data_IF_612896427828
#
_entry.id   IF_612896427828
#
_cell.length_a   1.000
_cell.length_b   1.000
_cell.length_c   1.000
_cell.angle_alpha   90.00
_cell.angle_beta   90.00
_cell.angle_gamma   90.00
#
_symmetry.space_group_name_H-M   'P 1'
#
loop_
_entity.id
_entity.type
_entity.pdbx_description
1 polymer ?
#
# COMPACT_ATOMS: atom_id res chain seq x y z
N UNK A 1 2.55 -5.68 53.94
CA UNK A 1 4.06 -5.70 52.98
C UNK A 1 3.77 -4.88 51.84
N UNK A 2 4.29 -3.52 51.61
CA UNK A 2 3.71 -2.41 51.06
C UNK A 2 4.50 -3.20 49.50
N UNK A 3 3.51 -3.28 48.58
CA UNK A 3 4.53 -3.29 46.85
C UNK A 3 4.50 -1.53 46.34
N UNK A 4 5.77 -1.45 45.81
CA UNK A 4 6.22 -0.53 45.23
C UNK A 4 5.69 -0.38 44.10
N UNK A 5 5.30 0.53 43.91
CA UNK A 5 4.70 1.81 42.90
C UNK A 5 5.96 1.88 41.56
N UNK A 6 6.44 0.88 40.95
CA UNK A 6 7.08 1.49 39.86
C UNK A 6 6.93 2.74 38.93
N UNK A 7 6.91 3.70 39.33
CA UNK A 7 6.51 4.80 38.59
C UNK A 7 7.82 4.96 37.57
N UNK A 8 6.88 4.66 35.94
CA UNK A 8 7.95 5.03 34.96
C UNK A 8 7.97 6.38 34.89
N UNK A 9 9.43 7.45 34.62
CA UNK A 9 9.44 8.45 34.55
C UNK A 9 9.34 8.53 32.93
N UNK A 10 8.23 8.99 32.06
CA UNK A 10 8.32 10.12 30.89
C UNK A 10 9.67 10.25 30.50
N UNK A 11 10.72 10.24 29.65
CA UNK A 11 11.82 10.94 29.47
C UNK A 11 11.43 12.25 29.25
N UNK A 12 11.94 13.49 29.86
CA UNK A 12 11.96 14.69 29.73
C UNK A 12 12.19 15.01 28.63
N UNK A 13 11.41 15.96 27.85
CA UNK A 13 11.49 16.85 26.84
C UNK A 13 12.74 18.01 27.44
N UNK A 14 13.86 17.86 26.22
CA UNK A 14 14.78 18.72 26.94
C UNK A 14 14.08 19.94 26.00
N UNK A 15 14.16 20.92 26.98
CA UNK A 15 13.61 22.20 26.04
C UNK A 15 15.24 22.90 25.95
N UNK A 16 14.72 23.52 24.49
CA UNK A 16 16.00 23.99 23.71
C UNK A 16 15.99 23.99 22.37
N UNK A 17 14.86 24.21 21.08
CA UNK A 17 15.17 25.06 20.03
C UNK A 17 13.65 25.07 19.82
N UNK A 18 13.82 26.40 18.79
CA UNK A 18 12.77 27.57 18.37
C UNK A 18 11.53 26.51 17.80
N UNK A 19 10.74 26.76 18.18
CA UNK A 19 9.37 27.15 17.19
C UNK A 19 9.61 27.15 15.61
N UNK A 20 9.49 25.50 15.28
CA UNK A 20 8.68 25.22 13.51
C UNK A 20 8.10 24.20 14.39
N UNK A 21 6.97 23.85 14.47
CA UNK A 21 5.95 23.28 14.56
C UNK A 21 5.00 23.53 13.30
N UNK A 22 5.52 23.48 12.16
CA UNK A 22 4.77 23.35 11.11
C UNK A 22 3.58 22.23 11.20
N UNK A 23 2.58 22.11 11.66
CA UNK A 23 1.14 21.88 12.04
C UNK A 23 0.40 22.10 10.33
N UNK A 24 1.25 20.94 9.69
CA UNK A 24 0.60 20.33 8.95
C UNK A 24 1.52 19.59 7.74
N UNK A 25 1.70 18.28 8.33
CA UNK A 25 1.83 17.10 7.48
C UNK A 25 0.25 17.10 7.38
N UNK A 26 -0.19 17.54 6.72
CA UNK A 26 -1.55 17.29 5.71
C UNK A 26 -1.35 15.95 5.04
N UNK A 27 -1.80 15.11 5.31
CA UNK A 27 -1.53 13.60 3.91
C UNK A 27 -1.85 13.96 2.86
N UNK A 28 -0.65 14.96 2.09
CA UNK A 28 -1.12 15.53 0.61
C UNK A 28 -1.16 14.19 -0.16
N UNK A 29 -1.82 14.42 -0.82
CA UNK A 29 -2.27 13.69 -2.21
C UNK A 29 -2.82 14.16 -3.49
N UNK A 30 -2.49 13.89 -4.64
CA UNK A 30 -3.22 14.29 -5.95
C UNK A 30 -3.42 13.46 -6.29
N UNK A 31 -5.20 13.59 -7.26
CA UNK A 31 -5.41 12.42 -7.58
C UNK A 31 -6.43 13.09 -8.53
N UNK A 32 -6.27 12.77 -10.20
CA UNK A 32 -6.29 13.58 -11.24
C UNK A 32 -6.92 12.02 -12.55
N UNK A 33 -8.03 12.34 -12.90
CA UNK A 33 -8.71 11.64 -13.99
C UNK A 33 -8.88 12.23 -14.92
N UNK A 34 -7.89 11.29 -16.25
CA UNK A 34 -8.37 11.46 -17.66
C UNK A 34 -8.61 10.35 -18.40
N UNK A 35 -9.78 10.70 -18.97
CA UNK A 35 -10.37 9.44 -19.33
C UNK A 35 -10.47 8.22 -18.86
N UNK A 36 -9.84 7.11 -19.19
CA UNK A 36 -9.78 5.91 -18.38
C UNK A 36 -8.25 6.00 -17.64
N UNK A 37 -7.93 7.02 -17.42
CA UNK A 37 -6.43 7.01 -16.24
C UNK A 37 -6.68 7.92 -15.42
N UNK A 38 -5.87 7.14 -14.18
CA UNK A 38 -6.29 7.72 -12.71
C UNK A 38 -5.09 7.42 -12.11
N UNK A 39 -4.41 8.80 -11.98
CA UNK A 39 -3.29 9.31 -11.64
C UNK A 39 -3.52 9.67 -9.88
N UNK A 40 -2.75 8.61 -9.18
CA UNK A 40 -2.46 8.77 -7.82
C UNK A 40 -1.34 9.03 -7.30
N UNK A 41 -0.99 10.36 -6.94
CA UNK A 41 0.51 10.56 -6.01
C UNK A 41 0.10 10.94 -4.16
N UNK A 42 1.45 10.40 -3.47
CA UNK A 42 0.95 10.94 -2.11
C UNK A 42 0.53 9.41 -1.38
N UNK A 43 0.37 9.55 0.38
CA UNK A 43 0.23 8.79 1.00
C UNK A 43 -1.20 8.23 0.77
N UNK A 44 -1.20 6.93 1.71
CA UNK A 44 -2.34 6.16 1.52
C UNK A 44 -2.75 6.47 3.10
N UNK A 45 -4.07 7.02 2.78
CA UNK A 45 -4.58 7.00 3.70
C UNK A 45 -6.04 6.58 3.66
N UNK A 46 -7.02 7.12 4.61
CA UNK A 46 -8.37 6.49 4.75
C UNK A 46 -8.87 7.91 3.89
N UNK A 47 -8.91 9.11 3.66
CA UNK A 47 -9.17 10.08 3.10
C UNK A 47 -8.92 9.76 1.14
N UNK A 48 -7.64 9.86 1.11
CA UNK A 48 -7.26 9.26 -0.22
C UNK A 48 -7.35 8.07 -0.90
N UNK A 49 -7.48 6.99 0.14
CA UNK A 49 -8.38 5.91 -0.73
C UNK A 49 -9.59 5.98 -0.97
N UNK A 50 -10.35 6.47 -0.48
CA UNK A 50 -11.59 7.14 -0.51
C UNK A 50 -12.05 7.74 -1.64
N UNK A 51 -10.90 8.14 -2.05
CA UNK A 51 -11.33 9.49 -3.12
C UNK A 51 -10.87 8.89 -4.66
N UNK A 52 -9.76 7.51 -4.32
CA UNK A 52 -9.39 6.67 -5.25
C UNK A 52 -10.64 5.51 -5.76
N UNK A 53 -11.32 5.01 -5.12
CA UNK A 53 -12.41 3.81 -4.55
C UNK A 53 -13.29 4.44 -5.86
N UNK A 54 -14.00 6.10 -5.51
CA UNK A 54 -14.71 6.76 -6.09
C UNK A 54 -13.92 7.11 -7.36
N UNK A 55 -13.02 7.21 -7.85
CA UNK A 55 -12.53 7.16 -8.80
C UNK A 55 -12.53 6.52 -10.05
N UNK A 56 -12.01 5.26 -9.13
CA UNK A 56 -12.21 3.66 -10.07
C UNK A 56 -13.40 3.62 -10.56
N UNK A 57 -14.66 3.23 -9.58
CA UNK A 57 -16.12 3.35 -9.74
C UNK A 57 -16.44 4.44 -10.96
N UNK A 58 -16.72 5.52 -10.80
CA UNK A 58 -16.71 6.60 -11.44
C UNK A 58 -16.29 6.25 -12.99
N UNK A 59 -14.73 5.90 -13.30
CA UNK A 59 -14.05 5.74 -14.77
C UNK A 59 -14.74 4.21 -15.22
N UNK A 60 -14.88 3.49 -14.36
CA UNK A 60 -15.51 2.00 -14.59
C UNK A 60 -16.93 2.10 -15.32
N UNK A 61 -18.02 2.98 -14.16
CA UNK A 61 -19.24 3.35 -14.63
C UNK A 61 -19.19 3.74 -16.42
N UNK A 62 -18.15 4.62 -16.01
CA UNK A 62 -18.23 5.78 -17.62
C UNK A 62 -17.91 4.68 -18.62
N UNK A 63 -17.14 4.17 -18.51
CA UNK A 63 -16.66 3.26 -19.59
C UNK A 63 -17.40 2.05 -19.89
N UNK A 64 -18.38 1.79 -18.81
CA UNK A 64 -19.19 0.56 -19.12
C UNK A 64 -20.85 1.31 -19.68
N UNK A 65 -20.64 2.61 -19.57
CA UNK A 65 -21.72 3.73 -20.34
C UNK A 65 -21.41 3.92 -21.68
N UNK A 66 -20.34 3.99 -21.95
CA UNK A 66 -20.40 4.46 -23.09
C UNK A 66 -19.55 3.76 -24.49
N UNK A 67 -19.74 2.60 -23.56
CA UNK A 67 -18.77 1.90 -24.72
C UNK A 67 -19.86 0.60 -25.35
N UNK A 68 -19.22 1.17 -26.25
CA UNK A 68 -18.23 -0.17 -26.92
C UNK A 68 -17.44 -0.68 -26.72
N UNK A 69 -16.88 0.12 -25.51
CA UNK A 69 -15.69 0.36 -24.98
C UNK A 69 -15.41 -0.55 -23.88
N UNK A 70 -16.28 -1.92 -24.20
CA UNK A 70 -16.13 -2.53 -23.03
C UNK A 70 -14.52 -3.31 -22.76
N UNK A 71 -13.59 -3.12 -23.95
CA UNK A 71 -12.07 -3.80 -24.16
C UNK A 71 -11.15 -2.74 -23.61
N UNK A 72 -11.84 -1.49 -23.32
CA UNK A 72 -10.67 -0.52 -22.84
C UNK A 72 -10.58 -0.76 -21.61
N UNK A 73 -8.93 -1.11 -21.05
CA UNK A 73 -8.85 -1.25 -19.71
C UNK A 73 -8.49 0.22 -18.67
N UNK A 74 -9.23 0.27 -17.37
CA UNK A 74 -8.79 1.42 -16.60
C UNK A 74 -7.41 1.16 -16.20
N UNK A 75 -6.27 2.29 -16.33
CA UNK A 75 -5.16 2.80 -15.60
C UNK A 75 -5.34 3.61 -14.56
N UNK A 76 -4.23 2.50 -13.42
CA UNK A 76 -3.97 3.08 -12.36
C UNK A 76 -2.62 3.31 -12.19
N UNK A 77 -2.36 4.78 -12.51
CA UNK A 77 -0.23 5.21 -12.25
C UNK A 77 -0.48 5.63 -10.61
N UNK A 78 0.68 4.70 -10.10
CA UNK A 78 0.80 5.08 -8.60
C UNK A 78 2.36 6.03 -8.59
N UNK A 79 2.24 6.56 -7.91
CA UNK A 79 3.84 6.99 -7.07
C UNK A 79 3.38 7.59 -5.93
N UNK A 80 3.67 6.66 -4.60
CA UNK A 80 3.16 6.38 -3.26
C UNK A 80 4.46 5.60 -2.23
N UNK A 81 4.88 6.93 -1.27
CA UNK A 81 5.85 5.96 -0.22
C UNK A 81 4.75 4.68 0.74
N UNK A 82 3.28 4.70 -0.02
CA UNK A 82 2.45 3.78 1.14
C UNK A 82 1.94 4.35 2.41
N UNK A 83 1.59 3.81 2.84
CA UNK A 83 0.81 4.48 4.10
C UNK A 83 -0.14 3.36 4.96
N UNK A 84 -1.34 3.67 5.14
CA UNK A 84 -2.56 2.41 6.24
C UNK A 84 -3.36 1.78 5.05
N UNK A 85 -2.55 0.48 5.95
CA UNK A 85 -3.20 -0.70 5.29
C UNK A 85 -4.26 -1.45 5.13
N UNK A 86 -5.36 -0.76 6.11
CA UNK A 86 -7.05 -1.37 5.57
C UNK A 86 -7.51 -0.37 4.52
N UNK A 87 -6.93 0.92 4.71
CA UNK A 87 -7.07 1.67 3.45
C UNK A 87 -7.11 1.23 2.42
N UNK A 88 -5.81 0.25 1.74
CA UNK A 88 -5.30 -0.07 0.76
C UNK A 88 -5.94 -1.22 0.32
N UNK A 89 -6.34 -2.33 1.46
CA UNK A 89 -7.00 -3.60 1.09
C UNK A 89 -8.62 -3.21 0.82
N UNK A 90 -9.03 -2.01 1.33
CA UNK A 90 -10.28 -1.30 0.44
C UNK A 90 -10.29 -1.23 -0.94
N UNK A 91 -9.05 -0.67 -1.30
CA UNK A 91 -8.85 -0.01 -2.55
C UNK A 91 -8.48 -1.17 -3.68
N UNK A 92 -7.81 -2.42 -3.06
CA UNK A 92 -7.71 -3.82 -4.14
C UNK A 92 -8.93 -4.52 -3.93
N UNK A 93 -9.48 -4.84 -2.83
CA UNK A 93 -11.09 -5.25 -2.79
C UNK A 93 -12.28 -4.37 -4.17
N UNK A 94 -11.55 -2.90 -4.42
CA UNK A 94 -12.38 -2.13 -5.28
C UNK A 94 -11.94 -2.71 -6.86
N UNK A 95 -10.81 -3.05 -6.70
CA UNK A 95 -9.74 -3.25 -8.11
C UNK A 95 -10.30 -4.53 -8.95
N UNK A 96 -10.46 -5.80 -7.43
CA UNK A 96 -11.00 -7.42 -7.67
C UNK A 96 -12.07 -7.09 -8.38
N UNK A 97 -13.14 -6.58 -8.09
CA UNK A 97 -14.23 -6.30 -8.21
C UNK A 97 -14.88 -5.16 -9.53
N UNK A 98 -13.70 -4.48 -9.71
CA UNK A 98 -13.96 -3.36 -11.00
C UNK A 98 -14.57 -4.38 -12.53
N UNK A 99 -15.25 -3.99 -12.92
CA UNK A 99 -15.59 -4.49 -14.34
C UNK A 99 -14.80 -4.62 -15.39
N UNK A 100 -13.75 -3.94 -15.46
CA UNK A 100 -12.65 -3.51 -16.19
C UNK A 100 -11.57 -3.93 -16.06
N UNK A 101 -10.61 -4.42 -16.66
CA UNK A 101 -9.19 -4.67 -16.37
C UNK A 101 -8.61 -3.42 -15.81
N UNK A 102 -8.03 -3.91 -14.76
CA UNK A 102 -7.32 -2.51 -14.03
C UNK A 102 -6.08 -2.88 -14.14
N UNK A 103 -5.56 -1.93 -15.14
CA UNK A 103 -3.41 -1.99 -15.39
C UNK A 103 -2.94 -0.81 -14.16
N UNK A 104 -2.29 -1.32 -13.24
CA UNK A 104 -1.69 -0.81 -12.62
C UNK A 104 -0.17 0.09 -13.29
N UNK A 105 0.31 1.11 -12.85
CA UNK A 105 1.27 1.59 -13.58
C UNK A 105 2.27 2.38 -12.12
N UNK A 106 3.87 1.87 -12.15
CA UNK A 106 4.16 2.47 -11.13
C UNK A 106 5.48 3.05 -11.74
N UNK A 107 4.92 5.00 -11.64
CA UNK A 107 5.93 6.24 -12.51
C UNK A 107 7.16 6.23 -11.60
N UNK A 108 7.03 6.33 -10.20
CA UNK A 108 8.31 6.59 -9.24
C UNK A 108 8.41 5.80 -7.90
N UNK A 109 7.73 5.59 -7.64
CA UNK A 109 7.39 4.44 -6.47
C UNK A 109 6.32 4.26 -6.05
N UNK A 110 6.03 2.83 -5.98
CA UNK A 110 5.31 2.25 -5.14
C UNK A 110 5.87 1.35 -4.08
N UNK A 111 5.77 1.79 -2.95
CA UNK A 111 6.42 1.40 -1.26
C UNK A 111 5.33 0.76 -0.13
N UNK A 112 5.38 -0.08 0.13
CA UNK A 112 4.70 -0.20 1.79
C UNK A 112 3.08 -0.85 1.20
N UNK A 113 2.30 -0.06 1.80
CA UNK A 113 0.55 -0.55 0.97
C UNK A 113 0.52 -0.05 -0.01
N UNK A 114 0.73 0.93 -0.66
CA UNK A 114 0.83 1.44 -2.31
C UNK A 114 1.44 0.26 -3.31
N UNK A 115 2.52 -0.58 -2.35
CA UNK A 115 3.05 -1.89 -3.45
C UNK A 115 1.83 -2.45 -3.65
N UNK A 116 1.25 -3.08 -2.33
CA UNK A 116 -0.12 -3.96 -2.22
C UNK A 116 -1.20 -3.65 -3.38
N UNK A 117 -1.56 -2.17 -3.53
CA UNK A 117 -2.49 -1.72 -4.67
C UNK A 117 -1.43 -2.31 -6.30
N UNK A 118 -0.53 -1.70 -6.39
CA UNK A 118 -0.02 -2.25 -7.46
C UNK A 118 0.26 -3.14 -7.99
N UNK A 119 0.07 -4.63 -6.99
CA UNK A 119 0.01 -5.72 -7.18
C UNK A 119 -1.57 -6.49 -7.64
N UNK A 120 -2.72 -5.66 -6.83
CA UNK A 120 -3.80 -5.98 -7.63
C UNK A 120 -4.52 -5.33 -9.22
N UNK A 121 -3.08 -4.75 -9.84
CA UNK A 121 -3.89 -4.79 -11.46
C UNK A 121 -3.68 -5.83 -11.97
N UNK A 122 -4.39 -6.64 -12.92
CA UNK A 122 -4.18 -7.20 -14.26
C UNK A 122 -3.24 -7.15 -14.51
N UNK A 123 -2.95 -5.99 -15.15
CA UNK A 123 -0.97 -6.25 -15.62
C UNK A 123 -0.38 -4.88 -14.78
N UNK A 124 0.65 -5.39 -14.41
CA UNK A 124 1.53 -4.69 -14.05
C UNK A 124 2.69 -3.66 -14.48
N UNK A 125 2.49 -2.60 -15.32
CA UNK A 125 3.32 -1.99 -15.56
C UNK A 125 4.36 -1.11 -14.86
N UNK A 126 5.69 -1.18 -14.64
CA UNK A 126 6.68 0.04 -14.11
C UNK A 126 7.41 0.54 -15.08
N UNK A 127 8.19 1.67 -14.75
CA UNK A 127 8.80 2.59 -15.48
C UNK A 127 10.43 1.77 -15.08
N UNK A 128 11.54 2.33 -16.09
CA UNK A 128 12.64 1.73 -15.54
C UNK A 128 13.11 2.99 -14.65
N UNK A 129 12.87 3.95 -14.71
CA UNK A 129 13.56 4.94 -13.11
C UNK A 129 12.33 4.71 -11.68
N UNK A 130 11.67 3.53 -12.00
CA UNK A 130 10.80 3.51 -11.24
C UNK A 130 11.08 1.98 -10.00
N UNK A 131 10.66 2.20 -8.74
CA UNK A 131 11.20 1.27 -7.42
C UNK A 131 9.53 0.87 -6.84
N UNK A 132 9.89 -0.30 -6.44
CA UNK A 132 8.82 -0.58 -5.40
C UNK A 132 9.55 -1.64 -4.13
N UNK A 133 9.23 -1.17 -3.07
CA UNK A 133 9.73 -1.75 -1.39
C UNK A 133 8.26 -2.45 -0.80
N UNK A 134 8.37 -3.81 -0.76
CA UNK A 134 8.16 -3.96 0.05
C UNK A 134 8.72 -4.67 1.70
N UNK A 135 7.65 -4.37 2.81
CA UNK A 135 8.06 -4.69 4.08
C UNK A 135 7.06 -5.11 5.17
N UNK A 136 7.67 -5.53 5.81
CA UNK A 136 6.69 -6.29 7.49
C UNK A 136 5.94 -5.42 7.77
N UNK A 137 4.87 -5.86 8.19
CA UNK A 137 3.50 -4.76 8.91
C UNK A 137 4.74 -4.28 10.12
N UNK A 138 4.34 -2.28 9.95
CA UNK A 138 4.43 -2.16 11.21
C UNK A 138 3.23 -1.65 11.71
N UNK A 139 3.41 -1.88 13.20
CA UNK A 139 2.66 -1.66 14.38
C UNK A 139 2.93 -0.91 15.35
N UNK A 140 2.36 0.17 16.44
CA UNK A 140 2.21 0.28 17.67
C UNK A 140 1.48 -0.03 18.73
N UNK A 141 1.73 -0.65 19.55
CA UNK A 141 0.84 -1.67 20.26
C UNK A 141 1.47 -0.87 21.72
N UNK A 142 -0.18 -0.65 22.26
CA UNK A 142 -0.16 -0.42 23.52
C UNK A 142 -1.56 -0.11 24.41
N UNK A 143 -1.53 -1.24 25.45
CA UNK A 143 -2.63 -1.56 25.90
C UNK A 143 -2.18 -2.68 27.49
N UNK A 144 -3.55 -3.47 27.67
CA UNK A 144 -3.59 -4.51 29.40
C UNK A 144 -2.44 -5.16 27.96
N UNK A 145 -1.76 -6.25 28.97
CA UNK A 145 -1.20 -7.70 28.57
C UNK A 145 -1.85 -8.30 27.58
N UNK A 146 -3.42 -8.46 28.16
CA UNK A 146 -4.19 -9.31 27.35
C UNK A 146 -4.18 -8.38 25.78
N UNK A 147 -4.43 -7.27 25.67
CA UNK A 147 -5.09 -6.38 24.62
C UNK A 147 -3.81 -6.63 23.81
N UNK A 148 -2.39 -6.86 24.17
CA UNK A 148 -1.28 -6.78 23.23
C UNK A 148 -0.82 -7.92 23.18
N UNK A 149 -1.57 -9.23 23.68
CA UNK A 149 -1.91 -10.78 23.33
C UNK A 149 -2.07 -10.78 21.80
N UNK A 150 -3.65 -10.30 21.67
CA UNK A 150 -4.51 -9.91 20.83
C UNK A 150 -3.50 -9.37 19.60
N UNK A 151 -3.47 -7.87 19.71
CA UNK A 151 -2.91 -7.46 18.59
C UNK A 151 -1.40 -8.41 18.35
N UNK A 152 -0.67 -8.66 18.53
CA UNK A 152 0.33 -9.85 18.09
C UNK A 152 -0.40 -10.68 17.27
N UNK A 153 -1.61 -11.74 17.73
CA UNK A 153 -2.09 -12.58 17.19
C UNK A 153 -3.01 -12.32 15.94
N UNK A 154 -3.43 -10.97 16.15
CA UNK A 154 -3.74 -10.11 14.45
C UNK A 154 -2.85 -9.89 13.82
N UNK A 155 -1.64 -9.01 14.03
CA UNK A 155 -0.46 -8.92 13.14
C UNK A 155 0.26 -10.25 12.62
N UNK A 156 0.42 -11.11 13.26
CA UNK A 156 0.51 -12.77 12.79
C UNK A 156 -0.49 -13.55 11.39
N UNK A 157 -1.51 -13.01 11.95
CA UNK A 157 -2.53 -13.43 10.53
C UNK A 157 -2.50 -12.55 9.75
N UNK A 158 -2.24 -11.16 9.92
CA UNK A 158 -2.52 -9.81 9.17
C UNK A 158 -0.88 -10.56 7.95
N UNK A 159 0.07 -10.85 8.55
CA UNK A 159 1.60 -10.93 8.01
C UNK A 159 1.31 -12.31 7.11
N UNK A 160 0.43 -13.20 7.56
CA UNK A 160 0.09 -14.33 6.87
C UNK A 160 -0.60 -14.09 5.74
N UNK A 161 -1.65 -13.52 5.76
CA UNK A 161 -2.44 -12.94 4.81
C UNK A 161 -2.21 -12.57 3.70
N UNK A 162 -0.81 -11.62 4.23
CA UNK A 162 -0.26 -10.81 3.49
C UNK A 162 1.24 -11.51 2.56
N UNK A 163 1.15 -12.43 3.09
CA UNK A 163 2.24 -13.55 2.38
C UNK A 163 1.39 -14.31 1.40
N UNK A 164 1.03 -15.00 1.67
CA UNK A 164 -0.43 -15.64 1.03
C UNK A 164 -0.33 -14.83 -0.57
N UNK A 165 -1.11 -13.60 -0.04
CA UNK A 165 -1.43 -12.48 -1.28
C UNK A 165 -0.33 -12.10 -2.41
N UNK A 166 0.91 -11.76 -1.50
CA UNK A 166 2.13 -11.88 -2.35
C UNK A 166 2.66 -12.99 -3.32
N UNK A 167 2.36 -14.68 -2.62
CA UNK A 167 2.60 -15.27 -3.52
C UNK A 167 1.86 -15.30 -4.70
N UNK A 168 0.36 -15.22 -4.52
CA UNK A 168 -1.09 -15.46 -5.36
C UNK A 168 -0.51 -14.67 -6.51
N UNK A 169 -0.59 -13.33 -5.92
CA UNK A 169 -0.21 -12.04 -7.14
C UNK A 169 1.27 -12.02 -8.25
N UNK A 170 2.22 -12.65 -7.51
CA UNK A 170 3.08 -13.04 -8.06
C UNK A 170 3.53 -14.58 -8.89
N UNK A 171 2.41 -15.33 -8.70
CA UNK A 171 2.42 -16.89 -9.44
C UNK A 171 3.16 -17.72 -8.85
N UNK A 172 3.24 -17.59 -7.74
CA UNK A 172 4.51 -18.39 -6.61
C UNK A 172 5.58 -18.08 -6.84
N UNK A 173 6.18 -17.36 -7.45
CA UNK A 173 7.73 -16.74 -7.62
C UNK A 173 8.35 -16.16 -6.78
N UNK A 174 7.60 -15.44 -5.75
CA UNK A 174 7.57 -15.31 -4.42
C UNK A 174 6.65 -15.95 -3.44
N UNK A 175 7.71 -17.39 -2.93
CA UNK A 175 6.79 -18.52 -2.30
C UNK A 175 7.20 -17.78 -0.64
N UNK A 176 6.22 -18.55 0.07
CA UNK A 176 5.68 -17.67 1.44
C UNK A 176 6.82 -18.14 2.17
N UNK A 177 8.06 -19.19 2.26
CA UNK A 177 9.18 -19.52 2.73
C UNK A 177 9.73 -18.59 2.76
N UNK A 178 10.20 -17.85 1.47
CA UNK A 178 11.58 -17.09 1.24
C UNK A 178 10.33 -15.52 1.43
N UNK A 179 9.45 -15.04 1.35
CA UNK A 179 8.92 -14.04 1.79
C UNK A 179 9.49 -13.38 3.14
N UNK A 180 9.36 -14.24 4.06
CA UNK A 180 10.03 -13.76 5.50
C UNK A 180 11.40 -13.27 5.41
N UNK A 181 12.30 -13.49 4.46
CA UNK A 181 13.49 -12.86 4.33
C UNK A 181 13.64 -11.65 3.86
N UNK A 182 12.85 -11.21 2.84
CA UNK A 182 12.20 -10.67 1.89
C UNK A 182 12.29 -9.63 2.97
N UNK A 183 10.98 -9.46 3.02
CA UNK A 183 9.94 -8.36 3.98
C UNK A 183 10.45 -7.61 5.04
N UNK A 184 11.92 -8.37 5.69
CA UNK A 184 12.37 -7.83 6.67
C UNK A 184 13.21 -6.59 6.54
N UNK A 185 13.57 -6.32 5.38
CA UNK A 185 14.17 -5.19 4.94
C UNK A 185 13.68 -4.25 4.07
N UNK A 186 13.59 -3.22 4.24
CA UNK A 186 13.24 -1.69 3.57
C UNK A 186 13.93 -1.98 2.67
N UNK A 187 14.44 -2.21 1.43
CA UNK A 187 15.28 -2.32 0.14
C UNK A 187 13.90 -1.94 -0.97
N UNK A 188 14.75 -0.85 -1.61
CA UNK A 188 14.20 -0.80 -3.22
C UNK A 188 14.34 -1.82 -3.89
N UNK A 189 13.15 -2.26 -5.00
CA UNK A 189 13.56 -2.93 -6.09
C UNK A 189 13.36 -2.55 -7.34
N UNK A 190 14.20 -2.82 -7.98
CA UNK A 190 13.69 -1.75 -9.50
C UNK A 190 13.00 -2.66 -10.60
N UNK A 191 13.00 -2.19 -11.78
CA UNK A 191 11.86 -3.36 -12.81
C UNK A 191 12.94 -4.50 -13.28
N UNK A 192 13.89 -4.97 -13.09
CA UNK A 192 15.02 -6.03 -13.23
C UNK A 192 13.90 -6.66 -12.25
N UNK A 193 14.26 -6.81 -11.34
CA UNK A 193 14.10 -7.75 -10.00
C UNK A 193 12.57 -7.74 -9.87
N UNK A 194 11.80 -6.75 -10.35
CA UNK A 194 10.56 -6.62 -9.78
C UNK A 194 9.58 -7.78 -11.19
N UNK A 195 10.14 -7.86 -12.10
CA UNK A 195 9.89 -8.48 -13.40
C UNK A 195 10.43 -9.92 -13.57
N UNK A 196 11.58 -10.56 -12.50
CA UNK A 196 12.20 -11.55 -12.49
C UNK A 196 11.30 -12.47 -11.42
N UNK A 197 10.53 -11.49 -10.38
CA UNK A 197 9.69 -12.13 -9.03
C UNK A 197 8.37 -12.10 -9.23
N UNK A 198 7.77 -11.44 -10.65
CA UNK A 198 6.52 -11.35 -10.95
C UNK A 198 5.77 -10.38 -10.33
N UNK A 199 6.51 -9.39 -9.46
CA UNK A 199 5.84 -8.22 -8.95
C UNK A 199 5.22 -7.09 -10.50
N UNK A 200 6.49 -7.05 -11.13
CA UNK A 200 6.18 -6.44 -12.32
C UNK A 200 5.78 -7.46 -13.37
N UNK A 201 4.80 -7.36 -14.73
CA UNK A 201 4.71 -8.25 -15.46
C UNK A 201 5.36 -7.41 -16.83
N UNK A 202 5.42 -6.26 -16.84
CA UNK A 202 5.66 -5.45 -18.25
C UNK A 202 6.57 -4.15 -17.78
N UNK A 203 7.62 -3.71 -18.77
CA UNK A 203 8.08 -2.35 -18.86
C UNK A 203 7.02 -1.36 -19.50
N UNK A 204 7.04 -0.30 -18.52
CA UNK A 204 6.00 0.70 -19.05
C UNK A 204 6.81 1.89 -19.81
#
# INVERSE_FOLDING_TARGET
MSINKLSYKKPSKRLDDDDCMDESSEDTYQLHVYDNKIVFHGSVTEKSCFELIKAINNVSYTLTRYSNFAEIPLELHINSGGGDLFAALSVIETINRCKHDVITVCEGQACSAAALIFLAGSVRRMGKNSYIMIHEIRSVAWGKFSELQDDMKNNKKLMKDLKNYLSERTNEKMRTDKLSKFLKHDILWGYKKCLKYGIATQIW
#
